data_IF_979289217631
#
_entry.id   IF_979289217631
#
_cell.length_a   1.000
_cell.length_b   1.000
_cell.length_c   1.000
_cell.angle_alpha   90.00
_cell.angle_beta   90.00
_cell.angle_gamma   90.00
#
_symmetry.space_group_name_H-M   'P 1'
#
loop_
_entity.id
_entity.type
_entity.pdbx_description
1 polymer ?
#
# COMPACT_ATOMS: atom_id res chain seq x y z
N UNK A 1 -27.92 25.95 8.91
CA UNK A 1 -27.23 26.00 7.50
C UNK A 1 -27.27 24.70 6.83
N UNK A 2 -28.28 24.88 6.06
CA UNK A 2 -29.17 23.28 5.92
C UNK A 2 -28.20 22.65 4.33
N UNK A 3 -27.08 21.93 4.19
CA UNK A 3 -26.44 21.73 2.70
C UNK A 3 -27.47 20.57 2.28
N UNK A 4 -28.31 20.77 1.26
CA UNK A 4 -29.36 20.01 0.12
C UNK A 4 -27.96 19.52 -0.08
N UNK A 5 -27.80 18.06 -0.02
CA UNK A 5 -27.11 17.20 -0.64
C UNK A 5 -28.05 16.47 -2.21
N UNK A 6 -27.56 17.22 -3.35
CA UNK A 6 -28.53 16.81 -4.25
C UNK A 6 -28.21 15.39 -4.49
N UNK A 7 -28.59 14.84 -4.60
CA UNK A 7 -28.35 13.15 -4.75
C UNK A 7 -28.83 13.22 -6.58
N UNK A 8 -27.95 13.29 -7.31
CA UNK A 8 -28.32 12.86 -8.72
C UNK A 8 -28.11 11.75 -9.07
N UNK A 9 -29.32 11.08 -9.45
CA UNK A 9 -29.06 9.71 -9.43
C UNK A 9 -29.66 8.93 -11.32
N UNK A 10 -27.68 9.41 -11.65
CA UNK A 10 -27.73 9.15 -13.24
C UNK A 10 -28.45 7.64 -13.27
N UNK A 11 -29.35 7.50 -14.26
CA UNK A 11 -29.77 5.90 -14.56
C UNK A 11 -29.14 5.74 -15.78
N UNK A 12 -27.75 5.19 -15.60
CA UNK A 12 -26.83 4.40 -16.01
C UNK A 12 -27.70 3.20 -17.34
N UNK A 13 -27.86 3.56 -18.10
CA UNK A 13 -28.47 2.74 -19.48
C UNK A 13 -27.75 1.68 -19.89
N UNK A 14 -27.82 0.51 -19.79
CA UNK A 14 -27.40 -0.84 -19.85
C UNK A 14 -27.64 -1.51 -21.53
N UNK A 15 -27.09 -0.46 -22.00
CA UNK A 15 -26.79 -1.09 -23.28
C UNK A 15 -25.72 -2.56 -23.88
N UNK A 16 -26.85 -3.68 -24.24
CA UNK A 16 -26.27 -4.39 -24.04
C UNK A 16 -25.62 -5.05 -25.84
N UNK A 17 -25.04 -5.04 -25.82
CA UNK A 17 -24.41 -6.06 -26.83
C UNK A 17 -23.27 -7.25 -26.57
N UNK A 18 -23.30 -8.12 -26.35
CA UNK A 18 -22.50 -9.35 -26.04
C UNK A 18 -22.43 -10.38 -27.55
N UNK A 19 -21.44 -10.32 -28.70
CA UNK A 19 -21.47 -10.90 -29.40
C UNK A 19 -20.88 -11.89 -28.86
N UNK A 20 -20.77 -13.30 -28.49
CA UNK A 20 -19.77 -14.31 -28.12
C UNK A 20 -19.53 -14.77 -29.27
N UNK A 21 -18.44 -14.68 -29.21
CA UNK A 21 -17.60 -15.21 -30.51
C UNK A 21 -16.70 -16.61 -30.11
N UNK A 22 -17.09 -17.72 -30.44
CA UNK A 22 -16.54 -19.23 -30.09
C UNK A 22 -15.35 -19.21 -30.30
N UNK A 23 -14.32 -19.64 -29.81
CA UNK A 23 -12.98 -20.00 -30.20
C UNK A 23 -12.28 -21.52 -29.56
N UNK A 24 -13.03 -22.32 -29.63
CA UNK A 24 -12.67 -23.57 -29.65
C UNK A 24 -11.65 -24.03 -30.37
N UNK A 25 -10.43 -23.58 -29.74
CA UNK A 25 -8.84 -23.85 -29.93
C UNK A 25 -8.63 -24.89 -28.66
N UNK A 26 -8.89 -26.45 -29.74
CA UNK A 26 -8.01 -27.49 -28.88
C UNK A 26 -6.21 -27.29 -28.91
N UNK A 27 -5.58 -27.01 -27.84
CA UNK A 27 -4.21 -27.93 -28.10
C UNK A 27 -3.91 -28.30 -27.24
N UNK A 28 -4.11 -29.49 -27.13
CA UNK A 28 -3.23 -31.21 -26.53
C UNK A 28 -1.56 -30.67 -26.73
N UNK A 29 -1.24 -30.65 -25.82
CA UNK A 29 0.37 -30.77 -25.82
C UNK A 29 0.44 -31.30 -24.42
N UNK A 30 0.85 -32.87 -24.17
CA UNK A 30 1.27 -33.19 -23.50
C UNK A 30 3.21 -33.37 -23.68
N UNK A 31 3.47 -32.70 -22.24
CA UNK A 31 5.07 -32.23 -22.17
C UNK A 31 4.80 -33.51 -21.14
N UNK A 32 6.04 -34.81 -21.57
CA UNK A 32 6.04 -35.98 -20.88
C UNK A 32 7.45 -35.99 -20.67
N UNK A 33 7.37 -35.96 -18.55
CA UNK A 33 9.11 -35.91 -18.46
C UNK A 33 9.87 -35.46 -18.46
N UNK A 34 10.58 -34.68 -17.72
CA UNK A 34 11.76 -35.28 -17.13
C UNK A 34 11.62 -35.07 -15.13
N UNK A 35 12.06 -36.67 -15.20
CA UNK A 35 12.45 -37.00 -13.35
C UNK A 35 13.69 -36.83 -13.32
N UNK A 36 14.28 -36.01 -13.00
CA UNK A 36 15.62 -35.96 -12.00
C UNK A 36 15.31 -35.88 -11.13
N UNK A 37 15.65 -36.55 -9.98
CA UNK A 37 15.48 -36.74 -8.49
C UNK A 37 17.22 -36.99 -8.34
N UNK A 38 18.05 -36.20 -8.44
CA UNK A 38 19.59 -36.21 -7.62
C UNK A 38 19.07 -35.50 -5.92
N UNK A 39 18.75 -36.46 -5.36
CA UNK A 39 18.81 -36.39 -3.90
C UNK A 39 20.36 -36.56 -3.51
N UNK A 40 20.97 -35.49 -3.65
CA UNK A 40 22.74 -35.50 -2.89
C UNK A 40 22.45 -35.50 -1.88
N UNK A 41 22.03 -35.76 -0.43
CA UNK A 41 22.39 -35.75 0.93
C UNK A 41 23.37 -36.73 1.25
N UNK A 42 24.18 -35.23 1.33
CA UNK A 42 25.74 -35.67 2.03
C UNK A 42 25.36 -35.25 3.47
N UNK A 43 24.81 -35.91 4.41
CA UNK A 43 25.13 -35.50 5.44
C UNK A 43 26.25 -36.99 6.28
N UNK A 44 27.09 -36.39 5.75
CA UNK A 44 28.20 -36.78 7.24
C UNK A 44 28.90 -35.76 7.85
N UNK A 45 29.20 -35.99 8.79
CA UNK A 45 29.63 -35.03 10.44
C UNK A 45 30.80 -35.89 10.72
N UNK A 46 32.13 -35.47 10.30
CA UNK A 46 33.45 -36.06 10.31
C UNK A 46 34.52 -35.09 9.84
N UNK A 47 35.19 -34.67 10.45
CA UNK A 47 36.36 -33.97 10.33
C UNK A 47 37.62 -34.49 9.95
N UNK A 48 37.33 -34.82 8.40
CA UNK A 48 38.52 -35.19 7.40
C UNK A 48 38.98 -34.19 6.76
N UNK A 49 39.91 -33.54 6.67
CA UNK A 49 40.51 -32.66 5.28
C UNK A 49 40.57 -34.16 4.56
N UNK A 50 39.73 -34.21 3.44
CA UNK A 50 40.24 -35.14 1.97
C UNK A 50 40.36 -33.90 1.16
N UNK A 51 41.46 -34.07 0.69
CA UNK A 51 42.16 -33.29 -0.71
C UNK A 51 41.56 -34.30 -1.87
N UNK A 52 40.12 -33.60 -1.89
CA UNK A 52 39.65 -33.79 -3.37
C UNK A 52 39.96 -33.06 -4.20
N UNK A 53 40.97 -33.17 -4.94
CA UNK A 53 41.42 -32.53 -5.74
C UNK A 53 40.58 -32.70 -7.50
N UNK A 54 39.93 -32.29 -7.58
CA UNK A 54 38.56 -31.97 -9.43
C UNK A 54 39.26 -31.29 -9.47
N UNK A 55 40.18 -31.74 -10.15
CA UNK A 55 40.86 -31.01 -11.88
C UNK A 55 39.76 -30.74 -12.61
N UNK A 56 38.61 -31.29 -12.73
CA UNK A 56 37.67 -31.21 -13.48
C UNK A 56 37.53 -29.57 -13.61
N UNK A 57 38.07 -28.95 -14.63
CA UNK A 57 37.36 -27.66 -15.64
C UNK A 57 36.39 -27.55 -15.54
N UNK A 58 35.01 -27.35 -14.61
CA UNK A 58 34.38 -26.00 -14.39
C UNK A 58 34.63 -25.32 -14.41
N UNK A 59 34.27 -24.59 -15.42
CA UNK A 59 34.47 -23.29 -15.91
C UNK A 59 32.87 -22.80 -15.52
N UNK A 60 32.22 -23.28 -14.43
CA UNK A 60 30.73 -22.58 -13.72
C UNK A 60 31.72 -21.37 -13.06
N UNK A 61 30.98 -20.18 -13.81
CA UNK A 61 31.51 -18.92 -13.49
C UNK A 61 30.43 -19.17 -12.20
N UNK A 62 31.17 -18.43 -10.79
CA UNK A 62 30.01 -18.85 -9.36
C UNK A 62 29.20 -17.93 -9.74
N UNK A 63 27.87 -18.94 -9.81
CA UNK A 63 26.81 -18.21 -9.62
C UNK A 63 26.26 -17.13 -9.38
N UNK A 64 26.55 -15.89 -9.58
CA UNK A 64 26.78 -14.68 -9.15
C UNK A 64 25.11 -14.86 -8.73
N UNK A 65 24.91 -15.08 -7.48
CA UNK A 65 23.67 -14.88 -6.40
C UNK A 65 23.78 -13.70 -5.85
N UNK A 66 24.57 -12.48 -6.32
CA UNK A 66 24.62 -10.85 -6.28
C UNK A 66 23.29 -10.83 -7.02
N UNK A 67 21.92 -10.56 -6.56
CA UNK A 67 20.78 -10.07 -6.41
C UNK A 67 20.98 -8.97 -7.26
N UNK A 68 21.15 -8.80 -8.50
CA UNK A 68 20.68 -7.73 -9.86
C UNK A 68 19.31 -7.03 -9.38
N UNK A 69 18.04 -7.47 -8.58
CA UNK A 69 17.10 -6.78 -7.89
C UNK A 69 17.13 -5.82 -7.51
N UNK A 70 18.18 -5.55 -6.27
CA UNK A 70 18.31 -4.80 -5.43
C UNK A 70 18.78 -3.36 -6.06
N UNK A 71 17.63 -2.61 -5.43
CA UNK A 71 18.00 -1.11 -5.56
C UNK A 71 18.75 -0.52 -5.27
N UNK A 72 19.01 0.68 -5.32
CA UNK A 72 20.27 1.61 -4.89
C UNK A 72 19.73 2.62 -3.82
N UNK A 73 19.70 2.40 -2.49
CA UNK A 73 19.85 3.13 -1.45
C UNK A 73 19.96 4.91 -1.78
N UNK A 74 21.19 5.33 -2.30
CA UNK A 74 21.34 6.90 -2.99
C UNK A 74 20.46 7.14 -3.75
N UNK A 75 19.77 6.55 -4.46
CA UNK A 75 19.06 6.70 -5.38
C UNK A 75 17.20 6.79 -5.28
N UNK A 76 16.96 6.48 -4.05
CA UNK A 76 15.57 6.52 -3.12
C UNK A 76 15.27 7.66 -2.69
N UNK A 77 16.48 7.98 -2.31
CA UNK A 77 15.99 9.46 -1.22
C UNK A 77 15.69 10.26 -1.87
N UNK A 78 14.47 11.24 -1.32
CA UNK A 78 13.30 11.78 -1.54
C UNK A 78 12.59 11.94 -2.50
N UNK A 79 12.67 10.53 -3.23
CA UNK A 79 10.95 9.75 -4.11
C UNK A 79 10.16 10.21 -3.48
N UNK A 80 9.23 10.33 -4.09
CA UNK A 80 7.47 10.56 -3.59
C UNK A 80 6.83 9.15 -4.82
N UNK A 81 6.26 8.79 -4.18
CA UNK A 81 5.54 8.01 -4.74
C UNK A 81 3.94 7.96 -4.17
N UNK A 82 3.20 7.36 -5.31
CA UNK A 82 1.56 7.78 -5.76
C UNK A 82 0.90 6.66 -5.06
N UNK A 83 0.53 6.46 -3.62
CA UNK A 83 0.00 4.84 -3.30
C UNK A 83 -1.27 4.92 -3.59
N UNK A 84 -1.36 4.28 -4.62
CA UNK A 84 -2.98 4.62 -4.92
C UNK A 84 -4.11 3.34 -4.39
N UNK A 85 -4.42 3.48 -3.19
CA UNK A 85 -5.82 2.71 -2.09
C UNK A 85 -7.15 2.22 -3.59
N UNK A 86 -7.35 3.73 -4.41
CA UNK A 86 -8.58 3.04 -5.32
C UNK A 86 -8.36 2.55 -6.03
N UNK A 87 -7.00 1.77 -6.61
CA UNK A 87 -6.40 0.58 -7.56
C UNK A 87 -6.44 -0.53 -6.75
N UNK A 88 -6.31 -0.66 -5.13
CA UNK A 88 -6.30 -1.77 -4.43
C UNK A 88 -7.42 -2.77 -4.86
N UNK A 89 -6.84 -4.08 -4.27
CA UNK A 89 -7.79 -5.03 -3.61
C UNK A 89 -8.49 -5.09 -2.86
N UNK A 90 -9.35 -4.70 -1.98
CA UNK A 90 -9.47 -4.47 -0.52
C UNK A 90 -10.15 -6.07 -0.57
N UNK A 91 -9.53 -6.73 0.63
CA UNK A 91 -9.72 -8.45 1.15
C UNK A 91 -10.68 -8.15 2.04
N UNK A 92 -10.26 -7.36 3.48
CA UNK A 92 -10.94 -7.05 4.45
C UNK A 92 -11.62 -5.39 4.57
N UNK A 93 -12.60 -5.65 5.13
CA UNK A 93 -13.56 -5.86 5.69
C UNK A 93 -14.22 -6.74 4.42
N UNK A 94 -14.61 -8.13 4.56
CA UNK A 94 -15.25 -9.17 2.89
C UNK A 94 -16.81 -8.67 3.03
N UNK A 95 -17.08 -8.28 2.19
CA UNK A 95 -18.77 -7.36 1.40
C UNK A 95 -18.73 -6.26 1.08
N UNK A 96 -18.13 -5.27 2.28
CA UNK A 96 -17.99 -3.88 2.07
C UNK A 96 -16.95 -3.20 1.25
N UNK A 97 -15.91 -3.92 1.34
CA UNK A 97 -14.64 -3.38 0.35
C UNK A 97 -14.65 -2.86 -1.08
N UNK A 98 -15.51 -2.73 -1.38
CA UNK A 98 -15.63 -2.04 -2.74
C UNK A 98 -16.62 -0.58 -2.65
N UNK A 99 -17.60 -0.30 -0.91
CA UNK A 99 -17.91 0.56 -0.91
C UNK A 99 -16.67 1.23 -0.14
N UNK A 100 -16.33 0.75 0.82
CA UNK A 100 -14.96 1.43 1.44
C UNK A 100 -13.92 2.11 0.27
N UNK A 101 -13.45 1.24 -0.74
CA UNK A 101 -13.01 1.76 -1.85
C UNK A 101 -12.89 2.71 -2.62
N UNK A 102 -14.69 2.68 -2.89
CA UNK A 102 -15.34 3.92 -3.70
C UNK A 102 -15.60 4.91 -2.86
N UNK A 103 -15.20 5.13 -1.80
CA UNK A 103 -15.49 6.41 -0.43
C UNK A 103 -14.18 6.85 -0.14
N UNK A 104 -13.05 5.92 -0.21
CA UNK A 104 -11.53 6.91 -0.47
C UNK A 104 -11.25 7.26 -1.68
N UNK A 105 -11.42 8.45 -2.13
CA UNK A 105 -10.58 9.11 -3.09
C UNK A 105 -10.06 10.07 -2.79
N UNK A 106 -8.88 10.23 -2.03
CA UNK A 106 -7.38 10.60 -1.78
C UNK A 106 -6.71 9.13 -1.61
N UNK A 107 -5.39 9.38 -2.51
CA UNK A 107 -4.30 8.26 -2.13
C UNK A 107 -3.22 8.93 -1.16
N UNK A 108 -2.32 7.76 -0.95
CA UNK A 108 -1.60 8.30 0.13
C UNK A 108 0.17 8.43 -1.06
N UNK A 109 0.31 9.82 -0.60
CA UNK A 109 1.91 9.96 -1.06
C UNK A 109 2.95 9.46 0.47
N UNK A 110 3.63 9.37 -0.69
CA UNK A 110 4.86 8.26 0.18
C UNK A 110 6.24 8.91 -0.23
N UNK A 111 6.96 9.85 0.69
CA UNK A 111 8.18 10.38 0.51
C UNK A 111 9.18 9.10 1.11
N UNK A 112 10.41 9.24 0.46
CA UNK A 112 11.66 8.38 1.42
C UNK A 112 12.23 8.99 1.84
N UNK A 113 12.22 9.27 3.25
CA UNK A 113 12.98 10.42 4.20
C UNK A 113 14.15 9.97 4.38
N UNK A 114 14.46 8.76 4.78
CA UNK A 114 15.75 7.85 4.95
C UNK A 114 16.05 6.48 4.35
N UNK A 115 17.06 6.36 4.51
CA UNK A 115 17.33 4.68 3.88
C UNK A 115 18.64 4.30 3.93
N UNK A 116 18.76 2.88 4.32
CA UNK A 116 20.21 2.37 4.54
C UNK A 116 20.13 1.20 4.04
N UNK A 117 20.93 0.14 4.56
CA UNK A 117 21.26 -1.08 4.01
C UNK A 117 20.27 -1.72 5.08
N UNK A 118 19.61 -1.64 5.61
CA UNK A 118 18.56 -2.12 6.27
C UNK A 118 17.48 -1.74 6.93
N UNK A 119 17.46 -0.45 7.16
CA UNK A 119 16.31 0.53 7.24
C UNK A 119 15.29 1.76 5.95
N UNK A 120 14.39 1.56 6.35
CA UNK A 120 13.94 3.07 5.84
C UNK A 120 12.65 3.74 6.40
N UNK A 121 12.89 4.91 6.01
CA UNK A 121 11.45 5.89 6.55
C UNK A 121 11.05 6.62 5.60
N UNK A 122 9.40 6.84 5.92
CA UNK A 122 8.92 7.50 4.52
C UNK A 122 8.31 8.94 5.97
N UNK A 123 8.07 9.84 5.19
CA UNK A 123 7.18 10.73 5.52
C UNK A 123 5.81 10.71 3.87
N UNK A 124 4.55 10.37 5.40
CA UNK A 124 3.33 10.30 4.65
C UNK A 124 2.68 11.30 4.57
N UNK A 125 1.89 11.58 3.45
CA UNK A 125 0.91 12.87 3.16
C UNK A 125 -0.24 12.45 2.34
N UNK A 126 -1.60 13.36 2.41
CA UNK A 126 -2.69 12.84 2.15
C UNK A 126 -2.77 13.53 0.71
N UNK A 127 -3.22 12.76 -0.56
CA UNK A 127 -3.35 13.71 -2.08
C UNK A 127 -4.77 15.03 -1.60
N UNK A 128 -4.79 15.74 -2.36
CA UNK A 128 -6.02 16.23 -2.72
C UNK A 128 -7.42 15.12 -3.76
N UNK A 129 -8.26 15.44 -3.24
CA UNK A 129 -9.32 14.85 -3.97
C UNK A 129 -9.21 14.96 -5.41
N UNK A 130 -9.55 14.10 -6.30
CA UNK A 130 -9.33 14.42 -7.81
C UNK A 130 -7.93 14.86 -8.19
N UNK A 131 -6.61 15.03 -7.42
CA UNK A 131 -5.54 15.10 -7.65
C UNK A 131 -4.75 14.68 -7.27
N UNK A 132 -4.22 13.58 -7.84
CA UNK A 132 -3.54 12.15 -6.84
C UNK A 132 -2.01 12.67 -6.60
N UNK A 133 -1.42 13.45 -7.31
CA UNK A 133 -0.18 14.45 -7.53
C UNK A 133 -0.18 15.11 -6.66
N UNK A 134 -0.84 16.11 -6.03
CA UNK A 134 -1.15 17.15 -4.76
C UNK A 134 -0.96 17.13 -3.46
N UNK A 135 -0.22 17.16 -2.82
CA UNK A 135 -0.37 17.28 -1.29
C UNK A 135 -1.86 17.60 -0.82
N UNK A 136 -2.58 17.62 -0.15
CA UNK A 136 -3.30 17.93 0.64
C UNK A 136 -3.29 18.72 2.00
N UNK A 137 -2.60 19.75 2.41
CA UNK A 137 -2.36 20.92 3.05
C UNK A 137 -3.20 20.94 4.40
N UNK A 138 -4.83 20.79 4.38
CA UNK A 138 -5.44 20.32 5.48
C UNK A 138 -5.37 19.31 5.98
N UNK A 139 -4.40 18.31 5.92
CA UNK A 139 -3.97 17.33 6.48
C UNK A 139 -2.58 17.02 6.86
N UNK A 140 -2.45 16.82 7.98
CA UNK A 140 -0.89 16.66 9.03
C UNK A 140 -0.46 15.29 7.89
N UNK A 141 0.53 16.00 7.99
CA UNK A 141 2.25 14.67 7.75
C UNK A 141 2.00 13.44 8.59
N UNK A 142 2.43 12.44 8.47
CA UNK A 142 2.59 11.41 9.38
C UNK A 142 4.49 10.79 8.56
N UNK A 143 5.11 10.71 9.68
CA UNK A 143 6.42 9.99 9.60
C UNK A 143 6.46 8.91 9.93
N UNK A 144 6.90 8.27 9.18
CA UNK A 144 6.71 6.48 9.72
C UNK A 144 8.16 6.04 9.48
N UNK A 145 8.99 5.83 10.30
CA UNK A 145 10.03 5.56 10.96
C UNK A 145 10.79 4.20 11.33
N UNK A 146 11.71 3.69 11.25
CA UNK A 146 12.10 2.75 11.41
C UNK A 146 11.76 1.12 11.25
N UNK A 147 11.28 1.21 9.45
CA UNK A 147 10.93 0.46 8.38
C UNK A 147 11.97 -0.44 8.43
N UNK A 148 11.59 -2.07 8.17
CA UNK A 148 12.57 -2.64 7.87
C UNK A 148 12.89 -2.70 6.34
N UNK A 149 14.15 -3.20 5.48
CA UNK A 149 14.47 -3.16 4.38
C UNK A 149 15.67 -4.11 4.26
N UNK A 150 15.71 -5.10 5.30
CA UNK A 150 16.78 -5.76 5.11
C UNK A 150 16.62 -7.15 4.04
N UNK A 151 15.25 -6.57 3.37
CA UNK A 151 14.44 -8.01 1.93
C UNK A 151 14.81 -6.61 0.42
N UNK A 152 15.45 -5.61 0.32
CA UNK A 152 15.87 -5.29 -1.11
C UNK A 152 15.82 -6.05 -1.91
N UNK A 153 14.48 -5.30 -2.54
CA UNK A 153 14.13 -3.78 -3.27
C UNK A 153 12.52 -4.16 -2.05
N UNK A 154 12.21 -5.27 -1.43
CA UNK A 154 11.05 -5.49 -0.62
C UNK A 154 10.94 -4.56 0.76
N UNK A 155 10.20 -3.45 0.99
CA UNK A 155 10.41 -2.68 2.20
C UNK A 155 9.11 -3.11 3.42
N UNK A 156 8.92 -3.05 4.74
CA UNK A 156 7.85 -2.73 5.64
C UNK A 156 8.02 -2.12 6.22
N UNK A 157 6.94 -0.92 6.86
CA UNK A 157 7.07 0.28 7.61
C UNK A 157 5.51 0.20 8.34
N UNK A 158 5.44 0.88 9.60
CA UNK A 158 4.82 0.81 10.80
C UNK A 158 4.99 0.35 11.80
N UNK A 159 4.05 0.29 13.10
CA UNK A 159 2.65 0.56 13.24
C UNK A 159 2.75 1.89 13.10
N UNK A 160 1.80 2.42 12.58
CA UNK A 160 1.79 4.26 13.03
C UNK A 160 -0.06 4.45 12.53
N UNK A 161 -0.47 5.59 13.06
CA UNK A 161 -2.15 6.02 12.72
C UNK A 161 -1.74 6.99 11.62
N UNK A 162 -2.51 6.98 10.63
CA UNK A 162 -2.73 8.07 9.69
C UNK A 162 -4.42 8.84 9.53
N UNK A 163 -4.81 9.54 9.25
CA UNK A 163 -6.19 10.17 8.87
C UNK A 163 -6.25 10.36 7.47
N UNK A 164 -7.51 9.76 6.90
CA UNK A 164 -7.75 9.69 5.83
C UNK A 164 -9.04 10.59 5.59
N UNK A 165 -9.77 11.20 4.59
CA UNK A 165 -11.10 11.74 4.03
C UNK A 165 -11.75 10.92 3.33
N UNK A 166 -12.66 10.32 3.67
CA UNK A 166 -14.04 9.85 2.95
C UNK A 166 -14.72 10.35 3.28
N UNK A 167 -15.57 10.96 1.65
CA UNK A 167 -16.77 11.65 1.58
C UNK A 167 -16.95 12.46 2.87
N UNK A 168 -15.72 13.60 2.56
CA UNK A 168 -15.90 14.57 3.66
C UNK A 168 -15.71 14.27 5.22
N UNK A 169 -15.62 12.85 5.62
CA UNK A 169 -15.57 12.53 6.81
C UNK A 169 -14.17 11.84 7.08
N UNK A 170 -13.72 12.42 8.63
CA UNK A 170 -12.27 12.35 8.40
C UNK A 170 -12.31 10.83 9.28
N UNK A 171 -11.71 9.87 8.51
CA UNK A 171 -11.27 8.60 9.17
C UNK A 171 -9.88 8.22 9.74
N UNK A 172 -10.27 7.99 11.07
CA UNK A 172 -8.68 7.27 11.47
C UNK A 172 -8.11 6.19 11.27
N UNK A 173 -7.45 5.73 10.83
CA UNK A 173 -6.76 4.54 10.57
C UNK A 173 -6.15 4.13 11.36
N UNK A 174 -5.57 3.45 12.41
CA UNK A 174 -5.02 2.61 13.40
C UNK A 174 -4.08 1.76 13.06
N UNK A 175 -2.93 1.59 13.70
CA UNK A 175 -1.61 0.93 13.66
C UNK A 175 -1.64 0.37 12.03
N UNK A 176 -1.28 0.99 11.30
CA UNK A 176 -0.86 1.25 9.97
C UNK A 176 0.01 0.63 9.40
N UNK A 177 0.24 -1.30 8.90
CA UNK A 177 1.36 -0.83 8.37
C UNK A 177 1.24 -1.37 6.49
N UNK A 178 2.46 -0.84 6.66
CA UNK A 178 2.58 -0.80 4.86
C UNK A 178 3.63 -1.77 4.17
N UNK A 179 3.61 -2.15 3.33
CA UNK A 179 4.61 -3.29 2.59
C UNK A 179 4.91 -2.53 0.75
N UNK A 180 5.70 -2.81 0.16
CA UNK A 180 5.61 -3.28 -0.98
C UNK A 180 7.07 -3.56 -1.87
N UNK A 181 7.00 -3.75 -2.95
CA UNK A 181 8.60 -4.03 -3.50
C UNK A 181 8.77 -2.79 -4.33
N UNK A 182 10.19 -1.92 -4.54
CA UNK A 182 10.17 -0.90 -5.58
C UNK A 182 10.38 -2.22 -6.62
N UNK A 183 10.52 -1.68 -8.07
CA UNK A 183 11.17 -1.71 -9.15
C UNK A 183 12.30 -1.12 -8.95
N UNK A 184 12.78 -2.46 -10.04
CA UNK A 184 14.72 -2.09 -10.52
C UNK A 184 14.90 -0.73 -10.72
N UNK A 185 14.08 0.04 -11.62
CA UNK A 185 14.25 1.25 -12.11
C UNK A 185 13.88 2.79 -11.41
N UNK A 186 13.18 2.63 -10.27
CA UNK A 186 12.68 2.77 -9.19
C UNK A 186 11.47 3.65 -9.84
N UNK A 187 10.75 3.29 -10.63
CA UNK A 187 9.75 4.08 -11.38
C UNK A 187 8.65 3.85 -10.67
N UNK A 188 8.43 3.08 -9.29
CA UNK A 188 6.86 2.20 -8.74
C UNK A 188 7.08 1.78 -7.58
N UNK A 189 6.37 1.19 -6.82
CA UNK A 189 6.28 0.28 -6.30
C UNK A 189 5.38 -0.92 -6.44
N UNK A 190 5.47 -2.01 -6.62
CA UNK A 190 4.29 -3.19 -7.16
C UNK A 190 3.99 -3.76 -5.63
N UNK A 191 3.20 -4.68 -5.40
CA UNK A 191 2.53 -5.68 -4.76
C UNK A 191 2.28 -4.93 -3.16
N UNK A 192 1.94 -3.18 -3.06
CA UNK A 192 1.89 -3.11 -1.90
C UNK A 192 1.09 -3.73 -1.54
N UNK A 193 0.67 -3.52 0.06
CA UNK A 193 0.04 -3.97 0.97
C UNK A 193 -0.47 -2.86 1.81
N UNK A 194 -1.49 -2.52 2.30
CA UNK A 194 -2.19 -1.73 3.19
C UNK A 194 -2.94 -2.21 4.29
N UNK A 195 -2.80 -2.51 5.30
CA UNK A 195 -2.73 -3.33 6.89
C UNK A 195 -3.21 -1.74 7.91
N UNK A 196 -4.43 -1.71 8.50
CA UNK A 196 -4.96 -1.16 8.93
C UNK A 196 -6.05 -1.70 10.36
N UNK A 197 -6.12 -1.20 11.51
CA UNK A 197 -7.98 -0.90 11.91
C UNK A 197 -8.66 0.52 12.22
N UNK A 198 -9.78 0.40 11.56
CA UNK A 198 -10.45 1.62 11.33
C UNK A 198 -11.68 1.43 12.11
N UNK A 199 -12.30 3.08 12.65
CA UNK A 199 -13.30 3.08 13.78
C UNK A 199 -14.10 3.56 12.53
N UNK A 200 -15.51 2.82 12.81
CA UNK A 200 -15.87 2.85 12.01
C UNK A 200 -17.52 3.98 12.45
N UNK A 201 -17.41 4.59 13.22
CA UNK A 201 -18.45 5.43 14.02
C UNK A 201 -18.50 7.07 13.55
N UNK A 202 -17.58 7.48 12.64
CA UNK A 202 -17.20 8.92 12.09
C UNK A 202 -17.98 8.16 10.44
N UNK A 203 -17.47 7.49 10.59
CA UNK A 203 -18.57 6.21 8.71
C UNK A 203 -20.06 6.64 9.19
N UNK A 204 -20.63 5.36 10.26
CA UNK A 204 -21.59 5.28 10.67
C UNK A 204 -22.75 6.76 10.56
N UNK A 205 -22.22 7.34 11.31
CA UNK A 205 -22.39 9.12 11.83
C UNK A 205 -22.78 9.91 10.34
N UNK A 206 -21.65 9.97 9.38
CA UNK A 206 -21.85 10.35 8.16
C UNK A 206 -23.12 9.85 7.02
N UNK A 207 -22.70 8.28 7.34
CA UNK A 207 -24.07 7.80 6.02
C UNK A 207 -25.46 8.03 7.40
N UNK A 208 -25.79 8.65 8.35
CA UNK A 208 -26.75 8.65 9.33
C UNK A 208 -27.76 6.45 9.88
N UNK A 209 -26.30 6.08 9.90
CA UNK A 209 -26.65 4.98 10.09
C UNK A 209 -25.91 4.85 11.86
N UNK A 210 -26.28 3.27 12.16
CA UNK A 210 -25.20 3.36 13.59
C UNK A 210 -23.86 2.47 12.92
N UNK A 211 -22.91 2.43 14.26
CA UNK A 211 -22.11 1.18 14.05
C UNK A 211 -22.14 0.13 13.84
N UNK A 212 -23.09 -0.56 14.61
CA UNK A 212 -23.68 -1.89 14.32
C UNK A 212 -24.10 -1.68 13.35
N UNK A 213 -25.05 -1.11 12.20
CA UNK A 213 -25.38 -1.67 11.48
C UNK A 213 -23.88 -1.54 9.72
N UNK A 214 -23.20 -0.88 10.48
CA UNK A 214 -21.61 -0.99 9.54
C UNK A 214 -21.32 -2.33 10.15
N UNK A 215 -21.03 -2.31 11.37
CA UNK A 215 -20.56 -3.62 11.98
C UNK A 215 -21.65 -5.25 10.73
N UNK A 216 -22.67 -4.82 10.93
CA UNK A 216 -23.66 -6.22 10.59
C UNK A 216 -23.14 -6.46 9.06
N UNK A 217 -22.95 -5.36 8.22
CA UNK A 217 -22.54 -5.49 6.83
C UNK A 217 -21.04 -6.48 6.47
N UNK A 218 -20.37 -5.69 7.45
CA UNK A 218 -18.79 -6.29 7.37
C UNK A 218 -18.45 -7.57 8.05
N UNK A 219 -19.46 -8.38 8.47
CA UNK A 219 -19.18 -9.59 9.33
C UNK A 219 -19.11 -9.46 10.25
N UNK A 220 -19.52 -8.42 11.36
CA UNK A 220 -18.54 -8.24 12.93
C UNK A 220 -17.82 -6.90 12.71
N UNK A 221 -17.86 -6.29 13.97
CA UNK A 221 -16.66 -5.18 14.29
C UNK A 221 -15.67 -6.04 15.40
N UNK A 222 -14.48 -5.53 15.53
CA UNK A 222 -13.60 -5.61 16.61
C UNK A 222 -13.58 -4.83 17.39
N UNK A 223 -13.52 -4.71 18.91
CA UNK A 223 -12.66 -3.82 19.96
C UNK A 223 -11.56 -3.09 19.54
N UNK A 224 -12.07 -1.64 19.47
CA UNK A 224 -11.33 -0.44 19.14
C UNK A 224 -10.05 -0.59 20.64
N UNK A 225 -9.44 0.55 20.84
CA UNK A 225 -7.87 0.87 21.56
C UNK A 225 -9.35 1.30 23.13
N UNK A 226 -10.23 1.97 22.51
CA UNK A 226 -11.36 2.21 23.40
C UNK A 226 -12.30 1.50 24.13
N UNK A 227 -11.86 0.59 24.18
CA UNK A 227 -12.84 -0.72 24.21
C UNK A 227 -13.93 -1.00 23.75
N UNK A 228 -14.79 -0.02 23.02
CA UNK A 228 -15.99 -0.39 22.34
C UNK A 228 -15.73 -0.93 21.33
N UNK A 229 -17.07 -2.24 20.89
CA UNK A 229 -17.06 -3.18 19.67
C UNK A 229 -17.59 -1.95 18.13
N UNK A 230 -16.59 -1.33 17.35
CA UNK A 230 -16.88 -0.46 16.63
C UNK A 230 -15.71 -0.36 15.72
N UNK A 231 -14.49 -0.85 15.83
CA UNK A 231 -13.64 -1.44 14.67
C UNK A 231 -13.88 -2.53 13.64
N UNK A 232 -13.03 -2.04 12.17
CA UNK A 232 -12.76 -3.38 11.31
C UNK A 232 -11.73 -3.08 11.28
N UNK A 233 -11.16 -4.56 11.05
CA UNK A 233 -10.11 -4.77 10.34
C UNK A 233 -10.08 -4.36 8.83
N UNK A 234 -8.93 -3.66 8.24
CA UNK A 234 -8.84 -3.65 6.99
C UNK A 234 -7.31 -4.27 6.47
N UNK A 235 -7.68 -4.25 5.35
CA UNK A 235 -6.41 -4.96 4.62
C UNK A 235 -6.70 -4.69 3.01
N UNK A 236 -5.73 -4.11 2.24
CA UNK A 236 -5.63 -3.45 1.05
C UNK A 236 -4.47 -4.20 0.70
N UNK A 237 -4.59 -4.58 -0.93
CA UNK A 237 -3.62 -5.73 -1.31
C UNK A 237 -3.14 -5.07 -3.04
N UNK A 238 -2.01 -5.69 -3.16
CA UNK A 238 -1.84 -5.02 -5.25
C UNK A 238 -1.81 -3.64 -5.47
N UNK A 239 -1.87 -3.22 -4.39
CA UNK A 239 -1.57 -1.44 -4.62
C UNK A 239 -0.37 -1.61 -5.42
N UNK A 240 -0.25 -0.41 -6.24
CA UNK A 240 0.60 0.20 -7.12
C UNK A 240 0.73 1.61 -7.18
N UNK A 241 1.98 1.74 -6.63
CA UNK A 241 2.45 3.54 -7.08
C UNK A 241 3.55 4.03 -8.08
N UNK A 242 2.96 4.61 -8.59
CA UNK A 242 3.54 5.57 -9.44
C UNK A 242 4.75 6.50 -8.92
N UNK A 243 5.97 6.74 -9.22
CA UNK A 243 6.72 7.67 -8.68
C UNK A 243 6.39 9.13 -9.21
N UNK A 244 6.14 9.91 -8.18
CA UNK A 244 6.21 11.46 -8.89
C UNK A 244 7.39 12.19 -8.94
N UNK A 245 7.53 12.90 -9.91
CA UNK A 245 9.31 13.10 -9.78
C UNK A 245 9.24 14.45 -9.56
N UNK A 246 7.93 15.48 -9.69
CA UNK A 246 7.63 16.51 -9.46
C UNK A 246 7.21 16.92 -8.36
N UNK A 247 6.54 16.17 -7.70
CA UNK A 247 6.09 16.43 -6.48
C UNK A 247 7.17 16.44 -5.22
N UNK A 248 7.04 16.88 -4.50
CA UNK A 248 7.62 17.44 -3.18
C UNK A 248 6.44 17.53 -1.68
N UNK A 249 6.64 16.65 -0.57
CA UNK A 249 5.87 16.37 0.56
C UNK A 249 6.61 17.35 1.47
N UNK A 250 5.66 18.86 1.70
CA UNK A 250 5.69 19.43 2.88
C UNK A 250 5.31 18.71 4.02
N UNK A 251 6.25 19.45 5.13
CA UNK A 251 5.55 18.05 6.65
C UNK A 251 4.41 19.06 6.99
N UNK A 252 3.20 19.13 7.24
CA UNK A 252 2.38 19.36 7.56
C UNK A 252 1.86 18.79 9.04
N UNK A 253 2.15 20.06 9.95
CA UNK A 253 2.16 19.72 11.48
C UNK A 253 0.52 19.74 11.86
N UNK A 254 0.13 19.07 12.65
CA UNK A 254 -1.53 18.46 12.94
C UNK A 254 -2.32 19.90 13.26
N UNK A 255 -1.61 21.00 13.72
CA UNK A 255 -1.76 22.38 14.49
C UNK A 255 -2.20 23.64 13.13
N UNK A 256 -1.85 23.14 11.82
CA UNK A 256 -1.14 23.87 11.13
C UNK A 256 -2.11 23.95 10.31
N UNK A 257 -3.51 24.04 9.91
CA UNK A 257 -4.46 24.03 9.02
C UNK A 257 -5.17 24.92 8.99
N UNK A 258 -5.49 25.98 9.40
CA UNK A 258 -6.35 27.58 9.51
C UNK A 258 -5.34 27.85 7.78
N UNK A 259 -6.56 27.75 6.65
CA UNK A 259 -6.24 28.57 5.54
C UNK A 259 -6.03 27.81 4.54
N UNK A 260 -5.24 26.14 4.94
CA UNK A 260 -4.97 25.31 4.03
C UNK A 260 -5.39 24.80 3.01
N UNK A 261 -7.05 25.32 2.15
CA UNK A 261 -7.37 25.62 1.11
C UNK A 261 -6.78 26.85 0.30
N UNK A 262 -6.00 27.25 0.62
CA UNK A 262 -5.66 28.17 -0.56
C UNK A 262 -3.97 28.03 -1.33
N UNK A 263 -3.30 26.80 -0.71
CA UNK A 263 -1.78 26.26 -0.90
C UNK A 263 -1.16 25.74 0.55
N UNK A 264 0.09 25.79 0.00
CA UNK A 264 1.06 25.52 1.15
C UNK A 264 1.27 26.52 2.27
N UNK A 265 1.29 26.27 3.76
CA UNK A 265 0.91 27.20 4.79
C UNK A 265 2.19 28.40 4.47
N UNK A 266 1.97 29.29 4.65
CA UNK A 266 3.39 30.32 4.93
C UNK A 266 4.50 29.83 5.48
N UNK A 267 5.78 29.73 5.21
CA UNK A 267 6.84 29.12 6.33
C UNK A 267 7.23 29.20 7.96
N UNK A 268 6.51 30.05 8.38
CA UNK A 268 6.19 30.68 9.63
C UNK A 268 4.93 30.68 9.88
N UNK A 269 3.74 30.54 9.32
CA UNK A 269 2.44 30.68 9.64
C UNK A 269 2.08 29.08 10.93
N UNK A 270 2.58 29.60 11.87
CA UNK A 270 2.01 29.13 13.50
C UNK A 270 -0.06 29.24 13.55
N UNK A 271 -0.42 28.35 12.92
CA UNK A 271 -1.56 28.55 13.12
C UNK A 271 -1.86 28.04 14.42
N UNK A 272 -2.52 29.46 15.53
CA UNK A 272 -3.21 29.91 16.68
C UNK A 272 -4.43 28.89 17.37
#
# INVERSE_FOLDING_TARGET
MFLSLFLSCATQTIGGDSAIVGNDGEDTSEDSGDADTDTDTDTDTDTDTDSDTDTGEDSGDPIDTDTDDDVSTDELLGLVYDFSIANATIEEPSGIGGLIGGAITQDVLMEVEFVDAASIDFLTAISVADDPSTQDYCNATTSMEGGNFLGNPEFRVGPTDMTLSAAGVAITLSDVYMTGVFAADLSRITDGTLEATIDVRPIATGMGASADDICGYAGGCIVCDDGEEACLYFLATKITADQLPTTDILEVLGNQCEGCEDGPPAVDAVCL
#
